data_IF_711836020979
#
_entry.id   IF_711836020979
#
_cell.length_a   1.000
_cell.length_b   1.000
_cell.length_c   1.000
_cell.angle_alpha   90.00
_cell.angle_beta   90.00
_cell.angle_gamma   90.00
#
_symmetry.space_group_name_H-M   'P 1'
#
loop_
_entity.id
_entity.type
_entity.pdbx_description
1 polymer ?
#
# COMPACT_ATOMS: atom_id res chain seq x y z
N UNK A 1 -19.12 -3.56 15.14
CA UNK A 1 -19.56 -2.73 16.46
C UNK A 1 -19.77 -3.09 17.85
N UNK A 2 -18.81 -3.35 19.12
CA UNK A 2 -18.21 -3.83 20.06
C UNK A 2 -19.27 -2.82 20.88
N UNK A 3 -20.04 -3.85 22.31
CA UNK A 3 -20.11 -3.31 22.86
C UNK A 3 -19.96 -4.03 24.34
N UNK A 4 -19.06 -3.09 25.15
CA UNK A 4 -18.51 -3.19 26.71
C UNK A 4 -19.17 -3.41 27.71
N UNK A 5 -19.54 -4.41 28.69
CA UNK A 5 -20.20 -4.39 30.09
C UNK A 5 -19.22 -3.71 30.84
N UNK A 6 -19.18 -3.26 32.34
CA UNK A 6 -18.57 -2.62 33.09
C UNK A 6 -17.15 -3.36 33.47
N UNK A 7 -16.00 -3.11 33.54
CA UNK A 7 -15.28 -4.13 33.39
C UNK A 7 -14.79 -5.21 32.74
N UNK A 8 -15.18 -5.09 31.45
CA UNK A 8 -15.41 -6.79 30.71
C UNK A 8 -13.80 -6.31 30.18
N UNK A 9 -13.17 -7.25 29.82
CA UNK A 9 -11.77 -7.72 29.33
C UNK A 9 -11.98 -8.35 28.08
N UNK A 10 -11.39 -7.32 26.67
CA UNK A 10 -11.65 -7.68 24.89
C UNK A 10 -10.19 -8.07 24.37
N UNK A 11 -9.70 -8.86 23.68
CA UNK A 11 -8.30 -9.05 23.35
C UNK A 11 -8.81 -8.81 21.97
N UNK A 12 -7.75 -7.78 21.16
CA UNK A 12 -7.66 -7.58 19.77
C UNK A 12 -6.37 -8.85 19.45
N UNK A 13 -6.79 -9.99 18.81
CA UNK A 13 -5.75 -10.79 18.14
C UNK A 13 -5.19 -11.25 16.39
N UNK A 14 -4.07 -11.68 16.45
CA UNK A 14 -4.17 -12.19 15.25
C UNK A 14 -4.21 -13.26 15.73
N UNK A 15 -4.59 -14.37 14.36
CA UNK A 15 -5.45 -16.16 14.26
C UNK A 15 -4.53 -16.03 13.07
N UNK A 16 -3.46 -17.31 13.32
CA UNK A 16 -2.70 -18.22 11.75
C UNK A 16 -3.76 -18.46 11.12
N UNK A 17 -3.69 -17.91 9.61
CA UNK A 17 -4.76 -18.08 8.57
C UNK A 17 -3.45 -19.23 7.87
N UNK A 18 -4.48 -19.56 6.48
CA UNK A 18 -4.36 -20.44 5.34
C UNK A 18 -2.86 -19.74 4.54
N UNK A 19 -2.18 -18.67 4.38
CA UNK A 19 -2.01 -18.11 3.31
C UNK A 19 -0.68 -18.19 3.72
N UNK A 20 0.09 -19.21 4.60
CA UNK A 20 1.77 -19.12 4.46
C UNK A 20 2.55 -17.66 5.05
N UNK A 21 1.81 -16.72 5.79
CA UNK A 21 1.90 -15.75 6.48
C UNK A 21 2.87 -16.64 7.64
N UNK A 22 3.93 -15.81 8.22
CA UNK A 22 3.65 -16.45 9.33
C UNK A 22 3.53 -17.13 10.73
N UNK A 23 3.57 -18.10 11.00
CA UNK A 23 2.74 -18.72 11.68
C UNK A 23 2.29 -18.48 13.14
N UNK A 24 1.76 -17.69 13.96
CA UNK A 24 1.35 -17.62 15.11
C UNK A 24 0.34 -16.79 15.63
N UNK A 25 -0.37 -16.98 16.98
CA UNK A 25 -1.35 -16.28 17.47
C UNK A 25 -0.72 -15.46 18.46
N UNK A 26 -1.40 -13.54 18.37
CA UNK A 26 -0.38 -13.13 18.85
C UNK A 26 -1.72 -12.21 19.89
N UNK A 27 -1.67 -11.68 20.93
CA UNK A 27 -2.81 -10.44 21.28
C UNK A 27 -1.83 -9.44 21.37
N UNK A 28 -2.51 -8.90 20.24
CA UNK A 28 -2.17 -7.18 19.90
C UNK A 28 -2.46 -6.38 21.06
N UNK A 29 -3.92 -6.43 21.37
CA UNK A 29 -3.77 -5.18 21.98
C UNK A 29 -5.14 -5.39 22.99
N UNK A 30 -4.98 -5.22 24.57
CA UNK A 30 -6.12 -5.68 25.64
C UNK A 30 -6.63 -4.49 25.66
N UNK A 31 -8.11 -4.56 25.42
CA UNK A 31 -9.29 -3.34 25.43
C UNK A 31 -9.56 -3.43 27.04
N UNK A 32 -9.81 -2.71 28.06
CA UNK A 32 -10.07 -2.75 29.14
C UNK A 32 -11.56 -2.09 29.53
N UNK A 33 -12.65 -2.27 29.80
CA UNK A 33 -13.73 -1.14 29.71
C UNK A 33 -13.40 -0.90 31.22
N UNK A 34 -14.01 0.25 31.45
CA UNK A 34 -13.88 1.10 32.92
C UNK A 34 -15.44 0.58 33.75
N UNK A 35 -14.98 0.40 34.77
CA UNK A 35 -16.28 0.19 35.63
C UNK A 35 -17.52 1.11 35.69
N UNK A 36 -17.46 2.30 35.38
CA UNK A 36 -18.61 3.22 34.96
C UNK A 36 -18.32 3.53 33.42
N UNK A 37 -19.47 2.91 32.59
CA UNK A 37 -19.21 2.92 31.23
C UNK A 37 -20.09 4.54 30.43
N UNK A 38 -19.79 5.58 29.85
CA UNK A 38 -21.34 6.43 29.37
C UNK A 38 -21.03 5.91 28.27
N UNK A 39 -22.43 6.30 27.49
CA UNK A 39 -23.17 6.38 26.22
C UNK A 39 -22.27 6.47 25.18
N UNK A 40 -21.80 5.91 24.54
CA UNK A 40 -21.19 6.41 23.09
C UNK A 40 -22.12 7.03 21.89
N UNK A 41 -21.43 7.86 21.42
CA UNK A 41 -22.43 8.64 19.88
C UNK A 41 -23.16 7.34 19.64
N UNK A 42 -24.76 7.21 19.12
CA UNK A 42 -24.93 6.79 18.13
C UNK A 42 -23.73 6.44 16.78
N UNK A 43 -23.60 5.55 16.03
CA UNK A 43 -23.11 5.55 14.85
C UNK A 43 -23.81 6.25 13.33
N UNK A 44 -23.44 6.88 12.41
CA UNK A 44 -24.86 7.39 11.37
C UNK A 44 -25.10 6.95 10.90
N UNK A 45 -26.23 6.95 10.58
CA UNK A 45 -27.08 5.52 9.68
C UNK A 45 -26.44 5.59 8.22
N UNK A 46 -25.16 6.70 7.64
CA UNK A 46 -24.86 6.58 6.71
C UNK A 46 -23.75 7.32 6.76
N UNK A 47 -22.59 6.62 6.39
CA UNK A 47 -20.92 7.08 6.03
C UNK A 47 -20.82 8.39 5.10
N UNK A 48 -20.50 8.80 4.71
CA UNK A 48 -19.94 9.35 3.63
C UNK A 48 -19.29 8.84 2.48
N UNK A 49 -19.83 8.65 1.51
CA UNK A 49 -19.46 7.83 0.28
C UNK A 49 -17.74 8.12 -0.12
N UNK A 50 -16.57 7.24 -0.09
CA UNK A 50 -15.82 8.03 -0.79
C UNK A 50 -15.65 8.76 -1.94
N UNK A 51 -14.51 9.43 -2.48
CA UNK A 51 -14.24 10.27 -3.69
C UNK A 51 -13.87 9.25 -4.15
N UNK A 52 -14.58 8.95 -5.87
CA UNK A 52 -13.94 7.96 -6.70
C UNK A 52 -12.49 8.81 -7.39
N UNK A 53 -11.54 7.91 -7.41
CA UNK A 53 -10.58 7.99 -8.56
C UNK A 53 -11.04 8.64 -9.52
N UNK A 54 -10.70 9.33 -10.97
CA UNK A 54 -11.49 9.30 -12.22
C UNK A 54 -10.18 8.69 -13.07
N UNK A 55 -10.48 7.37 -13.28
CA UNK A 55 -9.23 7.18 -14.47
C UNK A 55 -9.00 7.43 -15.51
N UNK A 56 -8.08 8.09 -16.64
CA UNK A 56 -8.41 8.65 -17.86
C UNK A 56 -8.18 7.27 -18.81
N UNK A 57 -8.97 7.08 -19.77
CA UNK A 57 -8.86 6.16 -20.94
C UNK A 57 -7.56 5.59 -21.34
N UNK A 58 -6.93 6.71 -21.37
CA UNK A 58 -5.81 6.36 -21.80
C UNK A 58 -4.56 6.76 -20.56
N UNK A 59 -4.91 6.12 -18.92
CA UNK A 59 -4.08 5.94 -18.67
C UNK A 59 -2.74 5.29 -18.09
N UNK A 60 -1.50 5.44 -18.08
CA UNK A 60 -0.71 4.58 -17.96
C UNK A 60 -0.42 3.52 -16.90
N UNK A 61 -0.51 2.62 -18.07
CA UNK A 61 -0.36 1.12 -16.84
C UNK A 61 1.25 0.86 -16.28
N UNK A 62 1.25 0.61 -15.19
CA UNK A 62 2.63 0.17 -14.50
C UNK A 62 2.41 -1.39 -13.94
N UNK A 63 3.52 -2.35 -14.46
CA UNK A 63 2.93 -3.33 -14.08
C UNK A 63 4.50 -3.75 -12.88
N UNK A 64 4.34 -4.63 -11.73
CA UNK A 64 4.97 -4.82 -10.77
C UNK A 64 4.86 -6.32 -10.69
N UNK A 65 5.93 -6.82 -10.63
CA UNK A 65 5.93 -8.77 -10.86
C UNK A 65 6.28 -8.82 -8.83
N UNK A 66 5.48 -9.61 -7.82
CA UNK A 66 6.18 -9.72 -6.87
C UNK A 66 6.31 -11.46 -7.06
N UNK A 67 7.66 -11.63 -6.95
CA UNK A 67 8.20 -12.90 -7.17
C UNK A 67 9.41 -13.90 -6.63
N UNK A 68 8.34 -13.55 -5.06
CA UNK A 68 9.47 -13.97 -3.76
C UNK A 68 9.37 -13.39 -2.64
N UNK A 69 10.39 -12.97 -1.88
CA UNK A 69 10.18 -12.05 -0.54
C UNK A 69 11.06 -10.87 -1.05
N UNK A 70 11.66 -10.87 -1.52
CA UNK A 70 13.23 -9.82 -1.55
C UNK A 70 13.19 -9.10 -2.80
N UNK A 71 12.59 -9.56 -3.82
CA UNK A 71 12.48 -8.64 -4.87
C UNK A 71 10.93 -8.03 -5.44
N UNK A 72 11.05 -7.13 -6.16
CA UNK A 72 9.96 -6.23 -7.32
C UNK A 72 10.37 -6.02 -8.58
N UNK A 73 9.85 -7.17 -9.56
CA UNK A 73 10.25 -6.82 -10.66
C UNK A 73 11.78 -7.38 -11.13
N UNK A 74 12.03 -8.44 -10.62
CA UNK A 74 13.36 -9.24 -10.27
C UNK A 74 14.50 -7.92 -9.37
N UNK A 75 14.66 -7.18 -9.32
CA UNK A 75 15.46 -6.17 -8.37
C UNK A 75 14.84 -5.92 -6.96
N UNK A 76 16.58 -6.02 -6.45
CA UNK A 76 16.11 -5.97 -4.90
C UNK A 76 16.51 -4.41 -4.54
N UNK A 77 16.24 -3.53 -3.41
CA UNK A 77 16.37 -2.50 -3.44
C UNK A 77 17.64 -1.81 -3.79
N UNK A 78 17.89 -0.87 -4.17
CA UNK A 78 19.05 0.23 -4.39
C UNK A 78 18.82 1.24 -4.10
N UNK A 79 19.31 2.02 -3.35
CA UNK A 79 19.36 2.98 -2.99
C UNK A 79 19.85 4.34 -3.98
N UNK A 80 20.60 3.90 -4.67
CA UNK A 80 21.25 4.88 -5.85
C UNK A 80 20.04 4.75 -6.76
N UNK A 81 19.29 3.87 -7.24
CA UNK A 81 18.30 3.52 -8.52
C UNK A 81 17.12 4.22 -8.36
N UNK A 82 16.98 4.75 -9.61
CA UNK A 82 15.47 5.30 -9.63
C UNK A 82 14.78 4.49 -10.39
N UNK A 83 13.77 3.51 -9.83
CA UNK A 83 13.27 2.50 -10.78
C UNK A 83 11.82 3.37 -11.30
N UNK A 84 11.27 4.07 -10.84
CA UNK A 84 9.94 4.86 -11.87
C UNK A 84 10.26 6.12 -11.80
N UNK A 85 9.67 6.92 -12.99
CA UNK A 85 9.52 8.17 -12.68
C UNK A 85 8.20 9.02 -13.22
N UNK A 86 7.47 9.52 -12.83
CA UNK A 86 6.14 9.90 -12.61
C UNK A 86 5.82 11.22 -12.58
N UNK A 87 4.83 11.82 -13.93
CA UNK A 87 4.83 13.29 -13.78
C UNK A 87 3.52 13.82 -12.64
N UNK A 88 3.55 14.95 -11.80
CA UNK A 88 2.72 15.19 -11.04
C UNK A 88 1.07 15.36 -11.63
N UNK A 89 0.51 15.41 -10.52
CA UNK A 89 -0.96 15.16 -11.04
C UNK A 89 -1.31 14.51 -11.59
N UNK A 90 -0.81 13.19 -12.39
CA UNK A 90 -0.68 12.03 -12.67
C UNK A 90 -1.73 10.64 -12.48
N UNK A 91 -2.37 10.39 -12.65
CA UNK A 91 -3.57 9.24 -12.63
C UNK A 91 -3.00 8.09 -13.65
N UNK A 92 -2.69 7.16 -12.83
CA UNK A 92 -2.01 5.69 -13.70
C UNK A 92 -3.16 4.44 -12.76
N UNK A 93 -3.09 3.80 -13.42
CA UNK A 93 -3.16 2.26 -13.14
C UNK A 93 -1.83 1.24 -12.86
N UNK A 94 -1.69 0.60 -11.32
CA UNK A 94 -0.53 0.32 -11.34
C UNK A 94 -1.11 -1.29 -10.83
N UNK A 95 -0.97 -1.86 -12.03
CA UNK A 95 -0.97 -3.19 -11.32
C UNK A 95 -0.13 -4.36 -10.98
N UNK A 96 -0.38 -4.94 -10.13
CA UNK A 96 0.40 -5.73 -9.19
C UNK A 96 -0.01 -7.20 -9.03
N UNK A 97 1.35 -7.99 -10.25
CA UNK A 97 0.96 -9.23 -9.90
C UNK A 97 2.07 -10.09 -9.10
N UNK A 98 1.25 -10.63 -8.39
CA UNK A 98 1.63 -11.99 -7.41
C UNK A 98 1.64 -13.27 -8.01
N UNK A 99 2.98 -13.52 -7.80
CA UNK A 99 2.82 -15.15 -8.34
C UNK A 99 3.27 -16.44 -6.77
N UNK A 100 3.31 -15.93 -5.90
CA UNK A 100 3.71 -16.66 -5.39
C UNK A 100 2.60 -16.76 -3.72
N UNK A 101 3.25 -16.54 -2.61
CA UNK A 101 2.53 -16.21 -1.17
C UNK A 101 1.87 -14.75 -1.21
N UNK A 102 1.06 -14.37 -0.31
CA UNK A 102 0.52 -13.33 -0.16
C UNK A 102 1.57 -12.07 0.47
N UNK A 103 1.48 -10.84 -0.29
CA UNK A 103 1.86 -9.52 0.41
C UNK A 103 0.61 -8.37 0.51
N UNK A 104 1.40 -7.29 1.45
CA UNK A 104 0.72 -6.20 1.29
C UNK A 104 1.62 -5.04 0.49
N UNK A 105 1.52 -4.67 -0.69
CA UNK A 105 1.94 -3.60 -1.18
C UNK A 105 1.46 -2.37 -0.65
N UNK A 106 2.55 -1.46 -0.59
CA UNK A 106 2.48 0.04 0.50
C UNK A 106 3.13 1.19 -0.79
N UNK A 107 2.70 1.82 -1.01
CA UNK A 107 3.38 2.96 -1.71
C UNK A 107 3.24 4.50 -0.66
N UNK A 108 4.48 5.24 -0.82
CA UNK A 108 4.60 6.52 -0.33
C UNK A 108 3.81 7.44 -0.94
N UNK A 109 3.39 8.51 -0.44
CA UNK A 109 2.75 9.66 -1.17
C UNK A 109 1.69 9.59 -1.33
N UNK A 110 0.79 8.57 -1.96
CA UNK A 110 -0.23 8.34 -2.51
C UNK A 110 -1.16 7.77 -2.08
N UNK A 111 -2.55 8.12 -1.77
CA UNK A 111 -4.00 7.41 -1.09
C UNK A 111 -4.63 6.96 -2.50
N UNK A 112 -4.27 5.10 -3.23
CA UNK A 112 -4.81 4.89 -4.05
C UNK A 112 -6.11 4.01 -4.05
N UNK A 113 -6.78 3.70 -5.04
CA UNK A 113 -7.92 2.59 -4.66
C UNK A 113 -7.99 1.50 -5.60
N UNK A 114 -8.56 0.58 -5.22
CA UNK A 114 -8.44 -0.78 -5.62
C UNK A 114 -9.50 -0.52 -6.59
N UNK A 115 -9.41 -1.19 -8.07
CA UNK A 115 -10.18 -1.06 -9.19
C UNK A 115 -10.80 -2.53 -9.40
N UNK A 116 -9.89 -3.79 -9.27
CA UNK A 116 -10.53 -4.82 -9.13
C UNK A 116 -9.19 -5.80 -8.21
N UNK A 117 -9.33 -7.04 -8.38
CA UNK A 117 -8.62 -8.02 -8.00
C UNK A 117 -9.04 -9.23 -8.79
N UNK A 118 -8.09 -9.56 -9.81
CA UNK A 118 -7.94 -10.58 -11.16
C UNK A 118 -9.15 -10.43 -11.92
N UNK A 119 -10.11 -9.20 -11.97
CA UNK A 119 -10.91 -8.75 -12.63
C UNK A 119 -12.36 -8.56 -12.01
N UNK A 120 -12.17 -8.78 -10.37
CA UNK A 120 -13.39 -8.78 -10.27
C UNK A 120 -13.66 -7.50 -9.55
N UNK A 121 -14.37 -7.42 -8.45
CA UNK A 121 -14.60 -5.42 -8.09
C UNK A 121 -13.95 -5.91 -6.41
N UNK A 122 -13.44 -5.01 -5.86
CA UNK A 122 -13.09 -5.12 -4.62
C UNK A 122 -14.27 -5.13 -3.13
N UNK A 123 -14.50 -5.79 -2.53
CA UNK A 123 -15.21 -5.92 -1.43
C UNK A 123 -15.30 -4.41 -0.80
N UNK A 124 -16.39 -4.38 -0.34
CA UNK A 124 -16.68 -3.07 0.48
C UNK A 124 -15.73 -2.52 1.10
N UNK A 125 -15.41 -3.19 2.04
CA UNK A 125 -14.51 -2.74 3.15
C UNK A 125 -13.13 -2.36 2.52
N UNK A 126 -12.68 -3.07 1.10
CA UNK A 126 -11.64 -2.48 0.44
C UNK A 126 -11.61 -1.58 -0.40
N UNK A 127 -13.19 -1.46 -0.93
CA UNK A 127 -13.30 0.09 -2.00
C UNK A 127 -12.84 1.26 -1.70
N UNK A 128 -12.31 1.83 -0.33
CA UNK A 128 -11.83 3.06 0.03
C UNK A 128 -10.94 3.21 -0.53
N UNK A 129 -10.27 4.65 -0.14
CA UNK A 129 -8.90 5.46 -0.22
C UNK A 129 -8.54 4.53 1.04
N UNK A 130 -6.87 3.77 0.35
CA UNK A 130 -5.80 2.83 0.66
C UNK A 130 -4.65 3.73 0.52
N UNK A 131 -3.04 3.64 1.03
CA UNK A 131 -2.12 3.48 1.14
C UNK A 131 -1.30 1.98 1.03
N UNK A 132 -1.71 0.94 1.55
CA UNK A 132 -1.36 -0.36 1.48
C UNK A 132 -2.72 -1.13 1.20
N UNK A 133 -2.31 -2.19 0.48
CA UNK A 133 -3.42 -3.45 -0.51
C UNK A 133 -2.66 -5.04 -0.11
N UNK A 134 -3.28 -5.48 0.27
CA UNK A 134 -3.22 -7.14 0.39
C UNK A 134 -3.76 -7.64 -0.49
N UNK A 135 -2.39 -8.32 -1.26
CA UNK A 135 -2.52 -9.10 -2.58
C UNK A 135 -1.99 -10.61 -2.85
N UNK A 136 -3.59 -11.10 -2.79
CA UNK A 136 -3.52 -12.56 -2.39
C UNK A 136 -2.50 -13.48 -3.41
N UNK A 137 -2.49 -14.53 -2.82
CA UNK A 137 -1.34 -15.66 -3.52
C UNK A 137 -1.52 -15.59 -4.80
N UNK A 138 -0.85 -15.49 -6.02
CA UNK A 138 -1.43 -15.60 -7.24
C UNK A 138 -2.49 -15.14 -7.85
N UNK A 139 -2.24 -13.70 -7.70
CA UNK A 139 -3.36 -13.08 -7.98
C UNK A 139 -3.24 -11.54 -8.64
N UNK A 140 -3.47 -10.89 -9.67
CA UNK A 140 -3.32 -9.48 -9.84
C UNK A 140 -4.01 -8.51 -9.24
N UNK A 141 -3.54 -7.49 -8.70
CA UNK A 141 -4.39 -5.84 -8.09
C UNK A 141 -3.95 -4.94 -8.72
N UNK A 142 -5.46 -4.54 -9.28
CA UNK A 142 -5.24 -3.04 -10.32
C UNK A 142 -5.66 -1.88 -9.14
N UNK A 143 -5.08 -0.79 -9.01
CA UNK A 143 -4.71 0.56 -8.52
C UNK A 143 -5.41 1.59 -9.24
N UNK A 144 -6.01 2.16 -8.78
CA UNK A 144 -6.52 3.86 -9.56
C UNK A 144 -4.99 4.73 -8.52
N UNK A 145 -4.24 5.05 -9.22
CA UNK A 145 -2.74 5.47 -8.13
C UNK A 145 -3.20 7.05 -8.77
N UNK A 146 -3.94 8.17 -7.99
CA UNK A 146 -3.54 9.51 -8.18
C UNK A 146 -2.30 10.02 -7.55
N UNK A 147 -1.37 10.59 -7.90
CA UNK A 147 0.09 11.74 -7.57
C UNK A 147 -0.45 12.88 -7.07
N UNK A 148 0.48 13.55 -6.41
CA UNK A 148 0.31 14.82 -6.07
C UNK A 148 1.06 15.36 -7.06
N UNK A 149 1.40 17.12 -6.83
CA UNK A 149 1.78 17.85 -7.15
C UNK A 149 3.36 18.46 -6.87
N UNK A 150 3.71 17.75 -5.87
CA UNK A 150 5.19 17.89 -5.50
C UNK A 150 6.36 17.26 -5.92
N UNK A 151 7.05 17.97 -6.95
CA UNK A 151 8.03 17.61 -7.40
C UNK A 151 9.00 17.66 -7.10
N UNK A 152 10.45 16.49 -7.12
CA UNK A 152 11.56 16.41 -6.69
C UNK A 152 12.10 15.25 -7.46
N UNK A 153 13.47 15.90 -8.52
CA UNK A 153 13.29 14.67 -8.94
C UNK A 153 14.96 13.88 -8.43
N UNK A 154 15.43 14.52 -7.43
CA UNK A 154 16.30 14.32 -6.36
C UNK A 154 15.86 13.72 -5.10
N UNK A 155 14.83 13.57 -4.84
CA UNK A 155 14.10 13.16 -3.53
C UNK A 155 13.05 11.70 -3.73
N UNK A 156 13.14 10.87 -3.82
CA UNK A 156 12.65 9.67 -4.30
C UNK A 156 11.66 9.47 -3.31
N UNK A 157 10.92 8.79 -3.29
CA UNK A 157 9.27 7.69 -2.71
C UNK A 157 9.70 6.54 -2.95
N UNK A 158 8.93 5.82 -1.58
CA UNK A 158 9.23 4.26 -1.98
C UNK A 158 7.86 3.67 -2.08
N UNK A 159 8.02 2.53 -3.14
CA UNK A 159 7.22 2.01 -3.12
C UNK A 159 7.98 0.02 -2.41
N UNK A 160 6.58 -0.98 -1.37
CA UNK A 160 7.15 -1.84 -0.66
C UNK A 160 6.31 -2.75 -0.39
N UNK A 161 6.65 -4.35 -0.38
CA UNK A 161 6.05 -4.93 0.61
C UNK A 161 6.06 -4.70 2.03
N UNK A 162 5.09 -4.40 2.65
CA UNK A 162 4.95 -4.24 3.73
C UNK A 162 4.77 -5.10 4.81
N UNK A 163 4.96 -6.12 4.92
CA UNK A 163 5.39 -7.47 5.70
C UNK A 163 6.93 -7.30 6.07
N UNK A 164 7.29 -7.17 7.51
CA UNK A 164 8.51 -6.23 7.77
C UNK A 164 10.11 -6.99 7.55
N UNK A 165 9.74 -8.60 7.15
CA UNK A 165 10.38 -9.34 6.92
C UNK A 165 10.93 -9.11 5.23
N UNK A 166 10.24 -9.44 4.82
CA UNK A 166 10.02 -9.04 2.97
C UNK A 166 10.88 -7.68 2.59
N UNK A 167 10.26 -6.49 3.86
CA UNK A 167 11.09 -5.23 3.63
C UNK A 167 12.30 -5.41 3.59
N UNK A 168 12.97 -5.43 5.12
CA UNK A 168 14.03 -5.79 5.24
C UNK A 168 15.10 -6.80 4.63
N UNK A 169 14.32 -7.91 3.84
CA UNK A 169 14.75 -8.69 3.02
C UNK A 169 14.95 -7.55 1.21
N UNK A 170 14.31 -6.28 1.15
CA UNK A 170 15.26 -5.47 0.08
C UNK A 170 13.77 -5.62 -0.94
N UNK A 171 12.53 -6.26 -0.85
CA UNK A 171 11.77 -6.07 -1.83
C UNK A 171 10.95 -4.83 -1.65
N UNK A 172 11.66 -4.00 -2.24
CA UNK A 172 11.24 -2.36 -2.51
C UNK A 172 11.70 -1.89 -3.59
N UNK A 173 11.43 -0.40 -4.06
CA UNK A 173 11.41 -0.04 -5.35
C UNK A 173 11.31 1.52 -4.97
N UNK A 174 11.68 2.82 -6.02
CA UNK A 174 11.95 3.72 -5.47
C UNK A 174 11.22 4.33 -6.68
N UNK A 175 10.48 5.72 -6.93
CA UNK A 175 10.10 6.59 -7.33
C UNK A 175 9.88 8.15 -7.05
N UNK A 176 10.43 8.58 -8.27
CA UNK A 176 9.97 10.31 -8.05
C UNK A 176 9.27 10.96 -9.07
N UNK A 177 8.20 12.00 -8.46
CA UNK A 177 7.66 12.73 -9.11
C UNK A 177 7.88 14.00 -9.65
N UNK A 178 7.95 14.25 -10.71
CA UNK A 178 8.81 15.63 -11.83
C UNK A 178 7.49 15.72 -12.54
N UNK A 179 7.83 16.82 -12.93
CA UNK A 179 6.91 18.22 -13.50
C UNK A 179 6.40 17.71 -15.06
N UNK A 180 5.80 17.27 -15.55
CA UNK A 180 4.80 16.85 -17.04
C UNK A 180 5.98 17.11 -17.94
N UNK A 181 6.66 16.24 -18.48
CA UNK A 181 7.06 16.57 -19.91
C UNK A 181 8.70 16.47 -19.15
N UNK A 182 8.65 16.11 -18.16
CA UNK A 182 10.58 16.29 -18.03
C UNK A 182 11.05 14.86 -17.58
N UNK A 183 10.26 13.71 -17.93
CA UNK A 183 10.10 12.44 -17.20
C UNK A 183 11.66 11.73 -17.77
N UNK A 184 11.58 11.82 -18.96
CA UNK A 184 12.93 11.33 -19.84
C UNK A 184 14.14 12.06 -19.69
N UNK A 185 14.35 13.46 -18.71
CA UNK A 185 15.51 14.11 -18.63
C UNK A 185 15.94 13.94 -17.30
N UNK A 186 14.89 13.22 -16.29
CA UNK A 186 15.37 12.45 -14.97
C UNK A 186 16.53 11.58 -14.63
N UNK A 187 17.48 11.38 -13.98
CA UNK A 187 18.60 10.69 -14.29
C UNK A 187 17.94 9.31 -13.13
N UNK A 188 18.44 8.07 -13.46
CA UNK A 188 18.22 7.26 -13.45
C UNK A 188 18.44 6.78 -11.84
N UNK A 189 20.08 7.42 -11.84
CA UNK A 189 20.73 7.18 -10.74
C UNK A 189 21.15 8.25 -9.77
N UNK A 190 20.79 8.56 -8.65
CA UNK A 190 21.04 9.51 -7.53
C UNK A 190 22.56 9.31 -7.41
N UNK A 191 23.25 10.32 -7.47
CA UNK A 191 24.91 10.37 -6.48
C UNK A 191 25.12 9.96 -5.27
N UNK A 192 25.31 9.59 -4.88
CA UNK A 192 25.35 8.54 -3.21
C UNK A 192 26.36 9.41 -2.28
N UNK A 193 26.72 10.72 -2.58
CA UNK A 193 27.38 11.85 -1.81
C UNK A 193 26.43 12.03 -0.74
N UNK A 194 25.10 11.94 -0.46
CA UNK A 194 24.31 12.11 0.36
C UNK A 194 24.15 11.24 1.38
N UNK A 195 24.72 9.50 1.17
CA UNK A 195 24.77 8.27 1.78
C UNK A 195 25.42 8.41 2.94
N UNK A 196 26.54 8.75 3.18
CA UNK A 196 27.56 8.72 4.30
C UNK A 196 26.98 9.63 5.38
N UNK A 197 25.97 8.93 6.32
CA UNK A 197 25.69 9.24 7.95
C UNK A 197 25.77 8.29 8.74
#
# INVERSE_FOLDING_TARGET
MVAFAPGEQVFLRTVSGGDDLDEGDFDLLKLVAAERLTPSPGLPARLAAPETIAVPANARVRRFRLNGHDAINGKEMDLSRIDEVVPAGATEIWEIENTVYAHNFHIHEVAFQVLDVDGEKPAAYASGHKDTVYVPPKSTVRLAVRFGGFTDPATPYMYHCHILRHEDSGMMGQFVIVEPGTESQVSRTIATAHLSH
#
